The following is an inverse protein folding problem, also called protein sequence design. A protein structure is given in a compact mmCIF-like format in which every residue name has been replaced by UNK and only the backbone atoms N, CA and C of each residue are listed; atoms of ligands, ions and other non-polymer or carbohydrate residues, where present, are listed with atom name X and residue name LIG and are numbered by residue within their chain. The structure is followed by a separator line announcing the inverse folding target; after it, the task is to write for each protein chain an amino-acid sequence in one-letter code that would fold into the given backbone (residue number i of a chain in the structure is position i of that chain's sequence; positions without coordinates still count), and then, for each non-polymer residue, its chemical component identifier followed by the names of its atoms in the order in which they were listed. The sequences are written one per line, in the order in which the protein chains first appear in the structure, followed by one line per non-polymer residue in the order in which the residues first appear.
data_IF_899839377773
#
_entry.id   IF_899839377773
#
_cell.length_a   1.000
_cell.length_b   1.000
_cell.length_c   1.000
_cell.angle_alpha   90.00
_cell.angle_beta   90.00
_cell.angle_gamma   90.00
#
_symmetry.space_group_name_H-M   'P 1'
#
loop_
_entity.id
_entity.type
_entity.pdbx_description
1 polymer ?
#
# COMPACT_ATOMS: atom_id res chain seq x y z
N UNK A 1 -2.06 -8.40 -8.91
CA UNK A 1 -2.33 -8.60 -7.50
C UNK A 1 -1.73 -9.50 -7.14
N UNK A 2 -0.44 -10.93 -8.07
CA UNK A 2 -0.49 -12.46 -7.55
C UNK A 2 0.76 -11.59 -6.66
N UNK A 3 1.42 -10.34 -6.58
CA UNK A 3 2.75 -10.21 -6.21
C UNK A 3 2.24 -9.84 -4.79
N UNK A 4 1.30 -9.35 -4.23
CA UNK A 4 0.81 -8.79 -3.03
C UNK A 4 0.18 -9.74 -2.06
N UNK A 5 -0.09 -10.91 -2.83
CA UNK A 5 -0.48 -12.13 -1.65
C UNK A 5 1.07 -12.50 -1.46
N UNK A 6 1.58 -12.67 -1.47
CA UNK A 6 3.31 -12.97 -1.14
C UNK A 6 3.64 -12.43 0.64
N UNK A 7 2.95 -10.83 0.71
CA UNK A 7 2.85 -10.17 1.59
C UNK A 7 2.14 -10.36 2.79
N UNK A 8 0.85 -10.50 2.63
CA UNK A 8 -0.67 -10.96 3.36
C UNK A 8 -1.02 -12.33 3.23
N UNK A 9 -2.25 -12.89 3.83
CA UNK A 9 -2.70 -14.01 3.64
C UNK A 9 -4.02 -13.30 3.39
N UNK A 10 -4.82 -14.21 2.00
CA UNK A 10 -6.07 -14.11 1.23
C UNK A 10 -7.14 -13.12 1.99
N UNK A 11 -7.08 -13.29 3.67
CA UNK A 11 -7.77 -12.75 4.73
C UNK A 11 -7.76 -11.23 4.22
N UNK A 12 -6.44 -10.83 4.49
CA UNK A 12 -6.36 -9.23 4.41
C UNK A 12 -6.12 -8.92 3.30
N UNK A 13 -6.30 -9.28 2.14
CA UNK A 13 -6.05 -8.60 1.08
C UNK A 13 -7.92 -8.60 -0.09
N UNK A 14 -7.77 -7.54 -0.58
CA UNK A 14 -9.03 -7.07 -0.58
C UNK A 14 -8.97 -6.37 -2.23
N UNK A 15 -8.87 -7.37 -3.52
CA UNK A 15 -8.85 -6.57 -4.72
C UNK A 15 -10.28 -6.21 -5.03
N UNK A 16 -10.01 -4.98 -5.39
CA UNK A 16 -11.16 -4.29 -6.13
C UNK A 16 -11.09 -4.13 -7.35
N UNK A 17 -10.38 -3.85 -8.16
CA UNK A 17 -9.94 -3.99 -9.52
C UNK A 17 -8.04 -4.50 -9.67
N UNK A 18 -7.93 -4.92 -11.28
CA UNK A 18 -6.98 -5.14 -11.89
C UNK A 18 -6.17 -4.40 -11.23
N UNK A 19 -6.50 -2.65 -11.04
CA UNK A 19 -5.34 -1.58 -10.84
C UNK A 19 -5.22 -1.48 -9.16
N UNK A 20 -6.62 -1.63 -8.51
CA UNK A 20 -6.66 -1.04 -6.97
C UNK A 20 -7.12 -2.25 -6.32
N UNK A 21 -6.35 -1.95 -5.31
CA UNK A 21 -6.53 -3.20 -3.60
C UNK A 21 -5.93 -2.71 -2.75
N UNK A 22 -6.65 -3.19 -1.81
CA UNK A 22 -6.48 -2.92 0.03
C UNK A 22 -6.06 -4.18 0.83
N UNK A 23 -5.38 -4.20 1.84
CA UNK A 23 -4.61 -4.60 2.12
C UNK A 23 -4.29 -4.79 4.03
N UNK A 24 -4.67 -5.11 4.69
CA UNK A 24 -5.31 -4.82 5.63
C UNK A 24 -3.59 -5.53 6.43
N UNK A 25 -2.97 -4.60 7.32
CA UNK A 25 -1.43 -4.70 7.75
C UNK A 25 -1.52 -4.77 9.46
N UNK A 26 -2.86 -4.52 9.80
CA UNK A 26 -3.23 -4.71 11.62
C UNK A 26 -2.23 -5.48 11.67
N UNK A 27 -2.66 -6.85 11.31
CA UNK A 27 -1.86 -8.26 11.87
C UNK A 27 -0.28 -8.23 12.15
N UNK A 28 0.16 -7.26 10.83
CA UNK A 28 1.63 -7.47 10.95
C UNK A 28 2.47 -5.94 11.81
N UNK A 29 1.35 -5.40 12.10
CA UNK A 29 1.95 -3.94 12.79
C UNK A 29 2.58 -4.08 13.73
N UNK A 30 2.67 -4.99 15.02
CA UNK A 30 3.13 -5.58 15.88
C UNK A 30 4.74 -6.35 15.29
N UNK A 31 5.01 -7.28 13.82
CA UNK A 31 5.53 -7.76 13.69
C UNK A 31 6.98 -6.75 12.71
N UNK A 32 6.28 -5.66 12.05
CA UNK A 32 7.43 -5.50 11.03
C UNK A 32 6.86 -3.64 11.72
N UNK A 33 8.19 -3.21 10.99
CA UNK A 33 7.62 -1.29 10.55
C UNK A 33 7.22 -1.72 8.93
N UNK A 34 5.57 -1.03 9.32
CA UNK A 34 4.52 -0.78 8.22
C UNK A 34 5.00 -0.01 6.97
N UNK A 35 5.69 0.92 7.12
CA UNK A 35 6.77 1.76 6.21
C UNK A 35 7.46 1.08 5.60
N UNK A 36 8.35 0.67 5.78
CA UNK A 36 9.45 -0.19 5.30
C UNK A 36 8.85 -1.67 5.14
N UNK A 37 7.50 -1.97 5.09
CA UNK A 37 6.79 -3.37 4.39
C UNK A 37 6.05 -2.56 3.54
N UNK A 38 5.62 -1.97 3.82
CA UNK A 38 5.01 -1.74 2.33
C UNK A 38 5.92 -0.83 1.22
N UNK A 39 6.90 -0.09 1.47
CA UNK A 39 8.09 -0.10 0.66
C UNK A 39 8.97 -1.12 -0.05
N UNK A 40 8.94 -2.56 0.56
CA UNK A 40 9.27 -3.49 0.29
C UNK A 40 8.34 -4.34 -0.84
N UNK A 41 7.32 -3.78 -0.81
CA UNK A 41 6.27 -4.61 -1.43
C UNK A 41 6.43 -3.62 -3.08
N UNK A 42 6.49 -2.13 -2.70
CA UNK A 42 6.72 -0.84 -4.22
C UNK A 42 7.97 -1.78 -4.69
N UNK A 43 8.55 -1.85 -3.63
CA UNK A 43 9.99 -2.10 -4.65
C UNK A 43 9.90 -3.92 -5.62
N UNK A 44 9.15 -4.43 -4.98
CA UNK A 44 8.97 -5.54 -5.39
C UNK A 44 7.89 -5.37 -6.91
N UNK A 45 7.14 -4.97 -6.56
CA UNK A 45 6.42 -4.76 -7.77
C UNK A 45 7.13 -3.74 -9.16
N UNK A 46 7.64 -2.92 -8.66
CA UNK A 46 8.42 -2.04 -9.40
C UNK A 46 9.49 -3.23 -10.37
N UNK A 47 10.44 -3.85 -9.40
CA UNK A 47 11.18 -4.84 -10.06
C UNK A 47 10.76 -5.78 -10.98
N UNK A 48 9.66 -6.42 -11.05
CA UNK A 48 9.43 -7.36 -11.03
C UNK A 48 8.10 -6.83 -12.54
N UNK A 49 7.56 -6.18 -12.39
CA UNK A 49 6.23 -5.75 -13.46
C UNK A 49 6.59 -4.78 -13.91
N UNK A 50 7.87 -3.71 -13.66
CA UNK A 50 8.56 -2.71 -14.21
C UNK A 50 6.42 -1.85 -14.06
N UNK A 51 6.16 -1.64 -13.01
CA UNK A 51 5.06 -0.30 -13.06
C UNK A 51 5.33 0.52 -11.92
N UNK A 52 5.29 1.56 -11.66
CA UNK A 52 4.99 2.53 -10.76
C UNK A 52 3.33 2.70 -10.12
N UNK A 53 4.05 2.34 -8.64
CA UNK A 53 2.64 2.43 -8.21
C UNK A 53 2.59 2.80 -7.07
N UNK A 54 1.40 3.86 -6.79
CA UNK A 54 1.21 5.15 -5.71
C UNK A 54 0.82 3.87 -4.49
N UNK A 55 0.94 4.75 -3.65
CA UNK A 55 0.40 4.05 -2.20
C UNK A 55 -0.21 5.03 -0.94
N UNK A 56 -1.05 4.68 -0.45
CA UNK A 56 -1.55 5.72 0.51
C UNK A 56 -1.83 4.65 1.78
N UNK A 57 -1.80 5.21 3.41
CA UNK A 57 -1.80 4.19 4.37
C UNK A 57 -2.68 5.34 4.83
N UNK A 58 -3.53 4.37 5.44
CA UNK A 58 -4.63 5.02 6.40
C UNK A 58 -5.49 4.22 7.63
N UNK A 59 -5.99 4.96 8.33
CA UNK A 59 -7.16 4.14 9.46
C UNK A 59 -8.16 3.19 8.84
N UNK A 60 -8.84 4.17 7.92
CA UNK A 60 -9.94 3.41 7.12
C UNK A 60 -8.90 3.32 5.95
N UNK A 61 -10.22 2.50 4.83
CA UNK A 61 -9.58 2.40 3.41
C UNK A 61 -10.05 3.39 2.57
N UNK A 62 -11.27 4.29 3.43
CA UNK A 62 -11.57 6.02 2.78
C UNK A 62 -10.10 6.67 2.86
N UNK A 63 -9.56 6.67 4.68
CA UNK A 63 -8.35 7.52 4.22
C UNK A 63 -7.18 7.23 3.50
N UNK A 64 -7.16 5.49 3.67
CA UNK A 64 -5.87 5.08 2.39
C UNK A 64 -5.76 5.72 1.08
N UNK A 65 -7.73 6.07 0.95
CA UNK A 65 -7.61 6.27 -0.99
C UNK A 65 -7.82 7.77 -0.89
N UNK A 66 -7.65 8.11 0.14
CA UNK A 66 -7.26 9.96 0.05
C UNK A 66 -6.32 10.17 0.20
N UNK A 67 -5.26 9.33 1.20
CA UNK A 67 -3.86 9.36 0.95
C UNK A 67 -3.11 9.20 -0.29
N UNK A 68 -3.66 8.52 -1.09
CA UNK A 68 -3.28 7.74 -2.20
C UNK A 68 -3.70 8.49 -3.60
N UNK A 69 -5.08 9.65 -3.72
CA UNK A 69 -4.73 10.99 -3.95
C UNK A 69 -4.11 11.88 -4.35
N UNK A 70 -3.91 12.49 -2.62
CA UNK A 70 -2.84 13.19 -2.50
C UNK A 70 -1.48 12.88 -3.16
N UNK A 71 -0.81 11.89 -2.62
CA UNK A 71 0.29 11.19 -3.56
C UNK A 71 0.19 11.65 -4.88
N UNK A 72 -0.94 11.14 -5.54
CA UNK A 72 -1.01 10.73 -7.15
C UNK A 72 -0.80 12.60 -7.52
N UNK A 73 -1.55 13.48 -6.72
CA UNK A 73 -1.53 14.37 -7.43
C UNK A 73 0.01 15.68 -7.14
N UNK A 74 0.73 14.79 -6.33
CA UNK A 74 1.78 15.87 -5.94
C UNK A 74 2.92 14.50 -6.29
N UNK A 75 3.15 14.82 -8.28
CA UNK A 75 3.48 13.86 -8.88
C UNK A 75 5.48 14.15 -9.11
N UNK A 76 5.97 14.16 -7.53
CA UNK A 76 7.11 14.16 -7.56
C UNK A 76 7.94 13.25 -6.35
N UNK A 77 6.90 12.94 -5.00
CA UNK A 77 7.22 12.28 -4.18
C UNK A 77 6.99 10.33 -4.68
N UNK A 78 7.57 9.75 -5.32
CA UNK A 78 7.54 8.61 -5.10
C UNK A 78 7.83 7.52 -4.03
N UNK A 79 8.05 8.52 -2.96
CA UNK A 79 9.13 7.59 -1.72
C UNK A 79 8.55 8.17 -0.29
N UNK A 80 7.44 8.85 -0.61
CA UNK A 80 7.04 10.61 1.09
C UNK A 80 5.48 10.28 0.98
N UNK A 81 5.02 8.91 1.54
CA UNK A 81 3.58 9.02 2.84
C UNK A 81 4.09 9.13 4.11
N UNK A 82 4.67 9.84 4.61
CA UNK A 82 4.85 10.00 6.11
C UNK A 82 3.42 11.00 6.58
N UNK A 83 2.40 9.73 7.03
CA UNK A 83 1.69 10.17 8.03
C UNK A 83 2.35 9.40 9.44
N UNK A 84 1.91 9.79 10.82
CA UNK A 84 1.86 8.88 11.66
C UNK A 84 1.15 7.54 11.78
N UNK A 85 2.08 6.12 11.20
CA UNK A 85 1.27 5.08 11.11
C UNK A 85 0.26 4.94 12.38
N UNK A 86 -1.20 4.94 12.18
CA UNK A 86 -1.81 4.86 13.32
C UNK A 86 -2.84 3.70 12.55
N UNK A 87 -2.58 2.58 12.48
CA UNK A 87 -3.34 1.41 11.91
C UNK A 87 -4.37 1.39 11.17
N UNK A 88 -4.22 0.59 9.45
CA UNK A 88 -5.16 -0.22 9.36
C UNK A 88 -4.98 -0.82 7.75
N UNK A 89 -5.33 0.03 6.70
CA UNK A 89 -4.89 -0.11 5.62
C UNK A 89 -4.47 0.24 4.44
N UNK A 90 -3.78 -0.19 3.29
CA UNK A 90 -2.80 0.24 2.37
C UNK A 90 -3.40 0.28 1.05
N UNK A 91 -3.69 1.15 0.69
CA UNK A 91 -4.09 1.16 -0.77
C UNK A 91 -3.05 1.07 -2.17
N UNK A 92 -2.77 0.28 -2.55
CA UNK A 92 -2.18 0.09 -4.01
C UNK A 92 -3.08 0.72 -5.27
N UNK A 93 -2.58 1.73 -6.01
CA UNK A 93 -3.01 2.05 -7.11
C UNK A 93 -2.02 2.26 -8.25
N UNK A 94 -1.58 1.90 -9.26
CA UNK A 94 -1.08 2.09 -10.67
C UNK A 94 -1.93 3.60 -10.92
#
# INVERSE_FOLDING_TARGET
MKILSEFVSPKEQEVYSINECFLDLTPYAEKYDLTGYAQQMLQRILSWLDLAVCIGIGRTKTEAKLANHIVKKNTYSFYKANYEILHKWVLFHN
#
